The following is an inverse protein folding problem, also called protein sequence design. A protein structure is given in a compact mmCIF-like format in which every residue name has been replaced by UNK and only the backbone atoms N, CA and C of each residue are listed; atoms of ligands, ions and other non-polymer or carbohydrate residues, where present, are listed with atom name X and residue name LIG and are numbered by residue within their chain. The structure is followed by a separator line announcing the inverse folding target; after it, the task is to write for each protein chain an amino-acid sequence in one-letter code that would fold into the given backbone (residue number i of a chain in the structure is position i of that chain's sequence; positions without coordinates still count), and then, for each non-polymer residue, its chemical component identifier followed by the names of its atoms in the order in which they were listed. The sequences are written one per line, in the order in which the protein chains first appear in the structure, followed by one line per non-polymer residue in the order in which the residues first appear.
data_IF_906484208776
#
_entry.id   IF_906484208776
#
_cell.length_a   1.000
_cell.length_b   1.000
_cell.length_c   1.000
_cell.angle_alpha   90.00
_cell.angle_beta   90.00
_cell.angle_gamma   90.00
#
_symmetry.space_group_name_H-M   'P 1'
#
loop_
_entity.id
_entity.type
_entity.pdbx_description
1 polymer ?
#
# COMPACT_ATOMS: atom_id res chain seq x y z
N UNK A 1 -15.27 -23.52 19.67
CA UNK A 1 -14.68 -22.61 20.94
C UNK A 1 -13.39 -22.69 21.46
N UNK A 2 -12.56 -21.66 20.94
CA UNK A 2 -11.10 -21.74 21.47
C UNK A 2 -10.69 -20.46 22.03
N UNK A 3 -10.75 -19.79 22.43
CA UNK A 3 -10.72 -17.90 22.82
C UNK A 3 -9.00 -17.68 23.39
N UNK A 4 -8.98 -17.10 22.17
CA UNK A 4 -8.15 -16.37 22.34
C UNK A 4 -7.42 -14.95 22.91
N UNK A 5 -7.53 -15.02 24.33
CA UNK A 5 -7.00 -13.47 24.98
C UNK A 5 -6.39 -12.54 24.06
N UNK A 6 -6.55 -11.72 23.73
CA UNK A 6 -6.27 -10.34 23.61
C UNK A 6 -5.84 -9.84 24.69
N UNK A 7 -4.67 -10.25 25.67
CA UNK A 7 -4.34 -8.99 27.08
C UNK A 7 -3.80 -7.60 25.85
N UNK A 8 -4.95 -6.61 26.17
CA UNK A 8 -4.77 -5.19 25.57
C UNK A 8 -4.47 -4.70 27.14
N UNK A 9 -3.15 -5.34 27.60
CA UNK A 9 -3.20 -4.57 28.65
C UNK A 9 -2.77 -2.82 28.56
N UNK A 10 -3.67 -2.14 28.87
CA UNK A 10 -3.60 -0.67 28.86
C UNK A 10 -2.22 0.36 29.34
N UNK A 11 -1.80 1.05 28.76
CA UNK A 11 -0.77 1.78 29.00
C UNK A 11 -1.69 3.46 29.12
N UNK A 12 -2.84 3.29 29.84
CA UNK A 12 -3.73 4.57 30.56
C UNK A 12 -3.41 5.33 32.04
N UNK A 13 -1.98 5.30 32.14
CA UNK A 13 -2.21 5.80 33.32
C UNK A 13 -1.31 7.29 33.27
N UNK A 14 -1.31 8.19 33.76
CA UNK A 14 -0.38 9.40 34.26
C UNK A 14 0.43 10.26 33.04
N UNK A 15 0.44 10.94 32.78
CA UNK A 15 0.72 12.51 32.46
C UNK A 15 1.81 12.60 31.58
N UNK A 16 1.53 13.19 30.30
CA UNK A 16 2.71 13.76 29.81
C UNK A 16 3.43 13.35 28.53
N UNK A 17 2.70 12.58 27.67
CA UNK A 17 2.81 12.39 25.91
C UNK A 17 2.22 13.03 25.22
N UNK A 18 2.63 14.24 25.06
CA UNK A 18 2.08 15.00 23.53
C UNK A 18 3.11 15.65 22.65
N UNK A 19 4.03 15.03 21.78
CA UNK A 19 4.69 16.02 20.76
C UNK A 19 4.61 15.27 19.52
N UNK A 20 4.44 15.17 18.06
CA UNK A 20 4.78 14.78 16.77
C UNK A 20 4.90 15.59 15.59
N UNK A 21 5.68 15.27 14.65
CA UNK A 21 5.63 15.72 13.56
C UNK A 21 4.27 16.49 12.44
N UNK A 22 3.11 16.49 13.45
CA UNK A 22 1.90 16.77 13.07
C UNK A 22 0.95 17.01 14.06
N UNK A 23 1.11 15.98 15.50
CA UNK A 23 0.45 16.40 16.64
C UNK A 23 1.21 17.38 17.65
N UNK A 24 1.70 18.62 17.40
CA UNK A 24 2.49 19.47 17.72
C UNK A 24 3.32 19.61 19.17
N UNK A 25 4.98 20.06 18.66
CA UNK A 25 5.58 19.23 19.97
C UNK A 25 5.32 20.35 21.13
N UNK A 26 6.43 19.81 22.27
CA UNK A 26 6.15 20.81 23.80
C UNK A 26 7.33 21.33 23.40
N UNK A 27 7.27 22.85 23.56
CA UNK A 27 8.27 24.27 23.28
C UNK A 27 9.27 23.70 24.48
N UNK A 28 11.21 24.32 24.35
CA UNK A 28 11.73 24.01 25.11
C UNK A 28 11.06 24.88 26.50
N UNK A 29 11.92 25.29 27.59
CA UNK A 29 12.37 25.85 28.84
C UNK A 29 12.67 27.65 27.74
N UNK A 30 13.40 27.61 27.39
CA UNK A 30 14.33 28.47 26.06
C UNK A 30 13.46 30.01 25.67
N UNK A 31 12.00 29.12 25.29
CA UNK A 31 11.20 30.08 24.01
C UNK A 31 9.91 30.37 24.91
N UNK A 32 10.25 31.07 26.45
CA UNK A 32 9.02 31.61 27.28
C UNK A 32 8.35 32.66 26.23
N UNK A 33 9.13 33.38 25.58
CA UNK A 33 8.04 34.58 24.68
C UNK A 33 7.27 34.12 23.94
N UNK A 34 7.28 32.50 23.32
CA UNK A 34 6.50 32.14 22.25
C UNK A 34 5.69 31.22 23.14
N UNK A 35 5.48 30.94 24.24
CA UNK A 35 5.07 30.20 24.76
C UNK A 35 3.85 31.60 25.21
N UNK A 36 4.58 32.50 25.67
CA UNK A 36 3.46 33.65 26.18
C UNK A 36 2.86 34.14 25.07
N UNK A 37 3.19 34.11 24.04
CA UNK A 37 2.22 34.33 22.68
C UNK A 37 1.25 33.61 22.21
N UNK A 38 1.43 32.32 22.26
CA UNK A 38 0.26 31.09 22.48
C UNK A 38 -0.49 31.59 23.28
N UNK A 39 -0.01 31.45 24.74
CA UNK A 39 -1.28 31.52 25.73
C UNK A 39 -1.93 32.88 25.47
N UNK A 40 -1.15 34.10 25.64
CA UNK A 40 -2.16 35.42 25.32
C UNK A 40 -2.68 35.65 24.18
N UNK A 41 -2.59 35.04 23.00
CA UNK A 41 -3.44 35.06 21.75
C UNK A 41 -5.05 33.90 21.79
N UNK A 42 -4.91 33.21 22.45
CA UNK A 42 -5.68 32.21 22.77
C UNK A 42 -5.81 30.63 21.42
N UNK A 43 -6.82 30.43 21.74
CA UNK A 43 -7.12 29.06 20.89
C UNK A 43 -7.99 29.45 20.12
N UNK A 44 -8.28 30.13 18.87
CA UNK A 44 -9.52 30.73 18.10
C UNK A 44 -10.20 29.71 17.17
N UNK A 45 -9.32 28.21 17.14
CA UNK A 45 -10.08 27.03 16.49
C UNK A 45 -10.14 26.17 16.85
N UNK A 46 -11.79 25.92 16.03
CA UNK A 46 -12.53 24.99 16.60
C UNK A 46 -11.81 23.35 16.89
N UNK A 47 -10.81 23.05 16.51
CA UNK A 47 -10.00 21.82 15.70
C UNK A 47 -8.17 22.18 16.26
N UNK A 48 -7.59 20.87 17.15
CA UNK A 48 -8.20 20.15 17.87
C UNK A 48 -9.20 20.43 18.46
N UNK A 49 -10.08 19.79 19.09
CA UNK A 49 -11.19 19.98 20.36
C UNK A 49 -10.11 20.59 22.10
N UNK A 50 -9.31 19.41 22.07
CA UNK A 50 -8.27 19.38 23.06
C UNK A 50 -6.96 20.89 22.86
N UNK A 51 -7.11 21.50 21.67
CA UNK A 51 -6.43 22.62 20.91
C UNK A 51 -5.69 23.54 22.11
N UNK A 52 -6.67 24.22 22.81
CA UNK A 52 -6.39 24.90 23.85
C UNK A 52 -5.55 24.68 25.03
N UNK A 53 -5.98 23.45 25.62
CA UNK A 53 -5.17 22.72 26.53
C UNK A 53 -4.28 22.44 26.37
N UNK A 54 -3.90 21.93 24.90
CA UNK A 54 -2.57 21.70 24.44
C UNK A 54 -1.12 23.05 24.42
N UNK A 55 -2.19 23.85 24.03
CA UNK A 55 -1.12 25.08 24.10
C UNK A 55 -1.01 25.67 25.39
N UNK A 56 -2.23 26.02 26.02
CA UNK A 56 -1.47 25.91 27.60
C UNK A 56 -0.19 25.35 28.32
N UNK A 57 0.03 24.23 27.51
CA UNK A 57 1.24 22.94 27.96
C UNK A 57 1.75 23.29 27.34
N UNK A 58 2.26 24.50 26.31
CA UNK A 58 3.23 25.13 25.38
C UNK A 58 3.63 24.11 24.35
N UNK A 59 2.12 23.13 23.80
CA UNK A 59 2.52 22.77 22.96
C UNK A 59 1.99 23.31 21.41
N UNK A 60 3.45 23.02 20.77
CA UNK A 60 3.03 24.00 19.26
C UNK A 60 2.48 23.25 18.09
N UNK A 61 1.19 23.28 18.05
CA UNK A 61 0.15 22.62 17.37
C UNK A 61 0.25 22.96 16.01
N UNK A 62 0.14 21.76 14.99
CA UNK A 62 -0.06 22.33 13.39
C UNK A 62 -1.40 23.43 13.23
N UNK A 63 -1.74 23.35 12.24
CA UNK A 63 -2.96 23.77 11.78
C UNK A 63 -3.98 22.76 11.41
N UNK A 64 -5.23 22.88 11.97
CA UNK A 64 -6.26 21.47 12.12
C UNK A 64 -6.35 20.70 10.63
N UNK A 65 -6.45 21.49 9.56
CA UNK A 65 -6.79 20.89 8.27
C UNK A 65 -5.26 20.83 7.33
N UNK A 66 -5.51 19.88 6.82
CA UNK A 66 -4.44 19.51 5.35
C UNK A 66 -5.03 18.83 4.38
N UNK A 67 -4.35 19.29 3.14
CA UNK A 67 -4.32 18.45 2.25
C UNK A 67 -3.16 17.99 1.46
N UNK A 68 -2.61 17.12 0.66
CA UNK A 68 -1.38 16.63 0.90
C UNK A 68 -1.34 15.51 -0.24
N UNK A 69 -0.84 15.84 -1.38
CA UNK A 69 -0.41 14.84 -2.83
C UNK A 69 0.90 14.20 -2.35
N UNK A 70 0.95 12.64 -2.98
CA UNK A 70 1.86 11.59 -2.56
C UNK A 70 1.93 11.23 -4.14
N UNK A 71 3.11 11.01 -4.36
CA UNK A 71 3.71 10.53 -4.85
C UNK A 71 4.49 8.73 -4.91
N UNK A 72 4.23 7.56 -5.18
CA UNK A 72 4.48 6.65 -4.98
C UNK A 72 5.03 5.41 -6.08
N UNK A 73 6.27 5.39 -5.80
CA UNK A 73 7.16 4.50 -6.80
C UNK A 73 7.18 3.10 -6.50
N UNK A 74 7.72 1.72 -6.60
CA UNK A 74 7.88 0.61 -6.01
C UNK A 74 7.84 -0.58 -6.67
N UNK A 75 8.68 -1.80 -6.08
CA UNK A 75 8.11 -2.90 -6.34
C UNK A 75 8.18 -3.77 -5.19
N UNK A 76 7.46 -5.03 -5.27
CA UNK A 76 6.92 -6.13 -4.36
C UNK A 76 7.04 -7.80 -4.71
N UNK A 77 7.68 -8.38 -4.41
CA UNK A 77 7.77 -9.75 -4.36
C UNK A 77 6.51 -10.24 -3.79
N UNK A 78 5.71 -11.19 -4.77
CA UNK A 78 4.65 -11.68 -4.51
C UNK A 78 4.66 -13.01 -4.75
N UNK A 79 4.25 -14.06 -3.83
CA UNK A 79 3.87 -15.17 -3.66
C UNK A 79 2.30 -15.38 -4.86
N UNK A 80 2.35 -16.39 -5.81
CA UNK A 80 1.48 -16.55 -6.18
C UNK A 80 0.68 -18.20 -6.05
N UNK A 81 -0.13 -18.94 -5.39
CA UNK A 81 -0.78 -19.57 -4.88
C UNK A 81 -2.40 -20.41 -5.71
N UNK A 82 -2.83 -21.45 -5.79
CA UNK A 82 -4.12 -21.76 -5.93
C UNK A 82 -4.63 -21.27 -6.84
N UNK A 83 -3.71 -21.66 -8.01
CA UNK A 83 -4.10 -21.09 -9.38
C UNK A 83 -5.36 -22.84 -10.15
N UNK A 84 -6.25 -21.52 -10.77
CA UNK A 84 -7.27 -22.44 -11.18
C UNK A 84 -7.57 -21.71 -12.30
N UNK A 85 -8.36 -22.70 -13.65
CA UNK A 85 -8.34 -21.92 -14.63
C UNK A 85 -9.70 -22.37 -15.61
N UNK A 86 -10.57 -21.58 -15.98
CA UNK A 86 -11.53 -22.44 -16.79
C UNK A 86 -11.93 -21.41 -18.13
N UNK A 87 -12.81 -21.58 -18.83
CA UNK A 87 -12.65 -21.70 -20.14
C UNK A 87 -14.47 -20.93 -20.66
N UNK A 88 -14.96 -20.03 -21.14
CA UNK A 88 -16.38 -19.80 -21.77
C UNK A 88 -17.31 -20.66 -20.73
N UNK A 89 -17.37 -19.82 -19.41
CA UNK A 89 -17.99 -20.19 -18.36
C UNK A 89 -18.49 -21.72 -18.28
N UNK A 90 -16.66 -22.57 -18.04
CA UNK A 90 -17.04 -23.54 -17.83
C UNK A 90 -16.43 -23.87 -16.16
N UNK A 91 -16.89 -24.87 -15.70
CA UNK A 91 -16.12 -24.98 -14.10
C UNK A 91 -14.43 -24.59 -14.13
N UNK A 92 -13.61 -23.87 -13.23
CA UNK A 92 -12.39 -23.92 -12.74
C UNK A 92 -11.87 -25.22 -12.77
N UNK A 93 -10.95 -25.34 -13.48
CA UNK A 93 -9.71 -26.45 -13.02
C UNK A 93 -8.82 -26.33 -12.12
N UNK A 94 -8.02 -26.48 -11.20
CA UNK A 94 -6.72 -26.17 -10.13
C UNK A 94 -5.85 -26.75 -11.31
N UNK A 95 -4.41 -26.09 -11.34
CA UNK A 95 -3.50 -25.95 -11.72
C UNK A 95 -2.36 -26.00 -11.14
N UNK A 96 -2.26 -27.07 -10.12
CA UNK A 96 -1.42 -27.44 -9.04
C UNK A 96 -0.24 -27.54 -9.73
N UNK A 97 -0.05 -28.05 -11.08
CA UNK A 97 1.17 -28.43 -11.46
C UNK A 97 1.96 -27.15 -12.05
N UNK A 98 1.48 -26.14 -12.24
CA UNK A 98 1.94 -24.70 -12.55
C UNK A 98 2.73 -23.94 -11.13
N UNK A 99 4.01 -23.96 -11.38
CA UNK A 99 4.69 -23.39 -10.22
C UNK A 99 5.44 -22.19 -10.83
N UNK A 100 4.89 -21.13 -10.00
CA UNK A 100 5.96 -19.74 -10.47
C UNK A 100 7.31 -19.42 -9.61
N UNK A 101 7.80 -19.14 -10.37
CA UNK A 101 9.31 -18.73 -10.38
C UNK A 101 8.99 -17.30 -9.22
N UNK A 102 9.95 -16.40 -9.19
CA UNK A 102 9.88 -15.12 -8.81
C UNK A 102 9.13 -14.11 -9.95
N UNK A 103 8.06 -13.71 -8.91
CA UNK A 103 6.69 -12.91 -9.53
C UNK A 103 7.21 -11.48 -8.81
N UNK A 104 7.39 -10.39 -9.35
CA UNK A 104 7.04 -8.68 -8.99
C UNK A 104 6.24 -8.21 -9.84
N UNK A 105 5.82 -7.34 -8.34
CA UNK A 105 4.35 -6.36 -8.92
C UNK A 105 5.36 -5.18 -8.64
N UNK A 106 5.53 -3.85 -9.77
CA UNK A 106 5.72 -2.82 -10.33
C UNK A 106 4.41 -2.05 -9.58
N UNK A 107 4.20 -0.80 -8.61
CA UNK A 107 3.44 -0.08 -8.48
C UNK A 107 3.75 1.62 -8.77
N UNK A 108 3.46 2.28 -9.13
CA UNK A 108 3.18 3.54 -9.56
C UNK A 108 1.48 4.32 -8.93
N UNK A 109 1.51 5.43 -8.20
CA UNK A 109 0.42 6.00 -7.69
C UNK A 109 0.32 7.53 -7.17
N UNK A 110 -0.50 7.87 -7.93
CA UNK A 110 -0.66 9.57 -7.56
C UNK A 110 -2.25 9.49 -6.12
N UNK A 111 -2.32 9.98 -5.48
CA UNK A 111 -3.29 10.13 -4.33
C UNK A 111 -3.20 11.65 -4.02
N UNK A 112 -3.88 11.95 -3.54
CA UNK A 112 -4.41 13.41 -2.93
C UNK A 112 -5.29 12.94 -1.53
N UNK A 113 -4.96 13.37 -0.23
CA UNK A 113 -5.25 13.41 1.02
C UNK A 113 -5.47 14.59 1.29
N UNK A 114 -7.02 14.77 2.03
CA UNK A 114 -7.85 15.74 2.82
C UNK A 114 -7.65 15.02 4.13
N UNK A 115 -7.23 15.67 5.10
CA UNK A 115 -7.12 15.60 6.57
C UNK A 115 -7.52 16.56 7.41
N UNK A 116 -7.82 15.62 9.00
CA UNK A 116 -8.14 16.52 10.25
C UNK A 116 -7.75 16.32 11.29
N UNK A 117 -6.93 16.98 12.17
CA UNK A 117 -6.42 16.97 13.51
C UNK A 117 -7.16 17.30 14.85
N UNK A 118 -8.48 16.03 14.40
CA UNK A 118 -9.58 16.11 15.64
C UNK A 118 -9.34 16.10 16.78
N UNK A 119 -8.02 15.62 17.25
CA UNK A 119 -7.79 15.94 18.83
C UNK A 119 -5.99 15.86 18.36
N UNK A 120 -5.19 16.72 19.40
CA UNK A 120 -4.08 16.81 19.68
C UNK A 120 -2.94 15.88 18.74
N UNK A 121 -3.62 14.83 19.10
CA UNK A 121 -2.61 13.53 18.56
C UNK A 121 -3.49 12.37 17.79
N UNK A 122 -4.45 12.73 17.36
CA UNK A 122 -5.45 12.06 16.09
C UNK A 122 -6.01 13.01 15.17
N UNK A 123 -5.70 12.77 14.20
CA UNK A 123 -5.51 12.83 12.39
C UNK A 123 -6.68 11.53 11.84
N UNK A 124 -8.03 12.33 11.36
CA UNK A 124 -8.53 11.46 10.43
C UNK A 124 -8.47 11.73 9.04
N UNK A 125 -8.92 11.02 8.05
CA UNK A 125 -8.52 11.52 6.52
C UNK A 125 -8.91 10.61 5.48
N UNK A 126 -9.56 11.34 4.09
CA UNK A 126 -9.78 10.74 2.99
C UNK A 126 -8.63 10.25 2.26
N UNK A 127 -8.53 9.50 1.39
CA UNK A 127 -7.84 9.33 0.76
C UNK A 127 -8.07 8.86 -0.69
N UNK A 128 -7.79 9.85 -2.15
CA UNK A 128 -8.72 8.93 -3.37
C UNK A 128 -7.09 9.23 -4.44
N UNK A 129 -7.43 8.67 -5.44
CA UNK A 129 -5.88 8.76 -7.19
C UNK A 129 -6.14 7.62 -7.24
N UNK A 130 -5.09 7.73 -8.33
CA UNK A 130 -4.85 6.81 -9.24
C UNK A 130 -3.95 5.83 -9.10
N UNK A 131 -3.88 4.68 -9.45
CA UNK A 131 -2.77 3.33 -9.06
C UNK A 131 -1.96 3.29 -10.80
N UNK A 132 -1.27 2.84 -10.96
CA UNK A 132 -0.71 1.84 -11.74
C UNK A 132 0.12 0.73 -11.46
N UNK A 133 -0.12 -0.28 -11.94
CA UNK A 133 0.43 -1.84 -11.64
C UNK A 133 1.38 -2.35 -13.16
N UNK A 134 2.16 -3.25 -12.91
CA UNK A 134 3.04 -3.95 -13.93
C UNK A 134 3.48 -5.07 -12.75
N UNK A 135 2.62 -6.58 -12.97
CA UNK A 135 3.25 -7.62 -12.46
C UNK A 135 3.74 -8.54 -13.80
N UNK A 136 5.49 -8.74 -13.39
CA UNK A 136 5.79 -10.06 -14.20
C UNK A 136 5.86 -11.03 -13.64
N UNK A 137 5.07 -12.12 -14.18
CA UNK A 137 4.97 -13.30 -13.79
C UNK A 137 6.04 -14.06 -14.61
N UNK A 138 6.70 -15.22 -13.61
CA UNK A 138 7.34 -16.04 -14.35
C UNK A 138 6.90 -17.30 -14.06
N UNK A 139 6.97 -18.14 -15.00
CA UNK A 139 6.18 -19.77 -14.39
C UNK A 139 7.56 -20.29 -15.00
N UNK A 140 8.10 -21.44 -13.72
CA UNK A 140 9.13 -21.95 -14.39
C UNK A 140 8.67 -23.87 -14.18
N UNK A 141 7.35 -24.16 -14.39
CA UNK A 141 7.31 -25.90 -14.59
C UNK A 141 5.40 -25.72 -15.02
N UNK A 142 5.37 -25.99 -16.10
CA UNK A 142 5.60 -27.25 -16.38
C UNK A 142 6.64 -26.49 -17.75
N UNK A 143 7.21 -25.22 -18.00
CA UNK A 143 8.05 -24.95 -18.62
C UNK A 143 8.44 -23.27 -18.52
N UNK A 144 9.15 -22.67 -18.48
CA UNK A 144 9.80 -21.53 -18.92
C UNK A 144 9.03 -20.55 -19.48
N UNK A 145 8.07 -20.03 -18.94
CA UNK A 145 7.43 -18.59 -19.49
C UNK A 145 7.23 -17.42 -18.56
N UNK A 146 7.55 -16.07 -19.47
CA UNK A 146 7.75 -15.10 -18.40
C UNK A 146 6.23 -14.08 -19.41
N UNK A 147 5.27 -13.66 -18.31
CA UNK A 147 4.18 -12.83 -19.26
C UNK A 147 4.16 -11.23 -17.89
N UNK A 148 3.62 -10.54 -18.91
CA UNK A 148 3.89 -9.19 -18.21
C UNK A 148 2.06 -8.68 -18.34
N UNK A 149 1.46 -8.31 -17.25
CA UNK A 149 0.21 -7.66 -17.08
C UNK A 149 0.17 -6.28 -16.52
N UNK A 150 -0.15 -5.36 -17.25
CA UNK A 150 -0.55 -3.86 -16.75
C UNK A 150 -1.64 -3.80 -16.10
N UNK A 151 -1.80 -3.27 -15.35
CA UNK A 151 -3.27 -2.65 -14.91
C UNK A 151 -3.29 -1.16 -14.16
N UNK A 152 -4.09 -0.91 -14.69
CA UNK A 152 -4.59 0.95 -14.27
C UNK A 152 -5.83 0.90 -13.53
N UNK A 153 -5.99 1.95 -12.57
CA UNK A 153 -7.16 1.82 -11.77
C UNK A 153 -6.96 3.04 -10.98
N UNK A 154 -8.27 2.94 -9.66
CA UNK A 154 -8.76 4.32 -8.51
C UNK A 154 -8.55 3.73 -7.50
N UNK A 155 -8.04 4.09 -6.47
CA UNK A 155 -7.89 3.77 -5.28
C UNK A 155 -8.71 5.20 -3.96
N UNK A 156 -9.56 4.33 -3.10
CA UNK A 156 -10.20 5.81 -1.92
C UNK A 156 -10.09 4.74 -0.86
N UNK A 157 -9.98 5.49 0.16
CA UNK A 157 -9.60 5.16 1.33
C UNK A 157 -9.86 6.22 2.34
N UNK A 158 -10.35 5.22 3.48
CA UNK A 158 -10.22 6.11 4.55
C UNK A 158 -9.69 5.54 5.78
N UNK A 159 -8.43 6.48 7.03
CA UNK A 159 -7.63 6.35 7.32
C UNK A 159 -7.53 7.39 8.63
N UNK A 160 -6.73 7.18 9.86
CA UNK A 160 -6.37 7.92 11.00
C UNK A 160 -4.67 7.52 10.93
N UNK A 161 -4.35 8.72 11.78
CA UNK A 161 -3.04 9.23 12.42
C UNK A 161 -3.00 9.25 13.49
N UNK A 162 -2.29 8.54 14.32
CA UNK A 162 -2.04 8.80 15.84
C UNK A 162 -0.72 8.80 16.18
N UNK A 163 -0.39 10.32 16.70
CA UNK A 163 0.72 10.72 16.80
C UNK A 163 1.04 11.07 18.63
N UNK A 164 2.43 11.02 18.25
CA UNK A 164 2.83 11.81 20.04
C UNK A 164 4.33 11.69 19.90
N UNK A 165 5.03 11.87 21.06
CA UNK A 165 6.29 11.97 21.48
C UNK A 165 6.77 13.51 22.17
N UNK A 166 7.78 13.33 22.47
CA UNK A 166 8.35 13.95 23.67
C UNK A 166 10.20 14.28 23.41
N UNK A 167 10.26 15.45 24.21
CA UNK A 167 11.95 16.08 24.33
C UNK A 167 12.60 15.80 22.42
N UNK A 168 12.03 16.03 21.38
CA UNK A 168 12.05 15.21 20.14
C UNK A 168 12.01 14.10 19.86
N UNK A 169 11.86 13.00 20.66
CA UNK A 169 11.19 11.84 20.45
C UNK A 169 10.04 11.86 19.63
N UNK A 170 9.76 11.03 18.51
CA UNK A 170 8.28 11.21 17.95
C UNK A 170 7.81 9.59 17.66
N UNK A 171 7.02 9.34 17.58
CA UNK A 171 5.95 8.12 17.43
C UNK A 171 4.93 8.51 16.19
N UNK A 172 4.54 7.76 15.20
CA UNK A 172 3.68 7.86 14.05
C UNK A 172 3.05 6.37 14.02
N UNK A 173 1.97 6.39 14.05
CA UNK A 173 1.32 5.35 13.75
C UNK A 173 0.50 5.34 12.98
N UNK A 174 0.02 5.36 11.50
CA UNK A 174 -0.70 5.74 10.37
C UNK A 174 -1.22 4.24 10.09
N UNK A 175 -2.81 4.25 10.00
CA UNK A 175 -4.02 3.39 10.04
C UNK A 175 -4.56 3.35 8.84
N UNK A 176 -4.62 3.34 7.98
CA UNK A 176 -5.40 3.03 7.02
C UNK A 176 -6.52 2.00 6.02
N UNK A 177 -7.12 1.83 5.44
CA UNK A 177 -7.85 0.83 4.78
C UNK A 177 -8.42 1.62 3.43
N UNK A 178 -8.14 1.06 2.53
CA UNK A 178 -8.10 1.17 0.72
C UNK A 178 -9.13 0.54 0.06
N UNK A 179 -9.83 0.57 -0.71
CA UNK A 179 -10.68 0.10 -1.74
C UNK A 179 -9.98 0.59 -3.37
N UNK A 180 -9.24 -0.41 -3.66
CA UNK A 180 -8.57 -0.21 -4.71
C UNK A 180 -9.50 -0.90 -6.29
N UNK A 181 -9.68 -0.21 -7.26
CA UNK A 181 -10.70 -1.09 -8.47
C UNK A 181 -9.13 -1.03 -9.52
N UNK A 182 -8.98 -1.76 -10.26
CA UNK A 182 -7.96 -1.91 -11.30
C UNK A 182 -8.93 -2.91 -12.10
N UNK A 183 -8.55 -2.29 -13.52
CA UNK A 183 -9.40 -3.05 -14.90
C UNK A 183 -8.54 -4.62 -14.83
N UNK A 184 -9.60 -5.24 -15.50
CA UNK A 184 -9.37 -6.36 -15.59
C UNK A 184 -9.33 -7.53 -13.86
N UNK A 185 -9.70 -6.86 -13.02
CA UNK A 185 -9.50 -7.59 -11.87
C UNK A 185 -10.82 -7.05 -11.23
N UNK A 186 -12.02 -8.40 -10.99
CA UNK A 186 -13.42 -8.31 -10.67
C UNK A 186 -13.69 -8.01 -9.39
N UNK A 187 -14.34 -6.81 -9.28
CA UNK A 187 -14.31 -6.34 -7.54
C UNK A 187 -13.36 -4.98 -7.25
N UNK A 188 -13.28 -5.31 -5.64
CA UNK A 188 -12.31 -4.09 -5.37
C UNK A 188 -11.70 -4.58 -4.21
N UNK A 189 -10.03 -4.72 -4.69
CA UNK A 189 -8.86 -5.01 -3.68
C UNK A 189 -8.57 -4.31 -2.54
N UNK A 190 -9.55 -4.92 -1.45
CA UNK A 190 -9.40 -4.72 -0.05
C UNK A 190 -8.26 -4.51 0.71
N UNK A 191 -7.86 -3.34 1.31
CA UNK A 191 -6.24 -3.66 1.80
C UNK A 191 -6.05 -2.63 3.17
N UNK A 192 -5.71 -3.13 4.56
CA UNK A 192 -4.96 -2.65 5.88
C UNK A 192 -4.27 -2.66 5.23
N UNK A 193 -3.95 -1.01 5.53
CA UNK A 193 -2.30 -0.51 5.93
C UNK A 193 -1.85 -0.51 7.47
N UNK A 194 -0.62 -0.56 8.22
CA UNK A 194 -0.55 -0.16 9.47
C UNK A 194 1.01 0.04 9.16
N UNK A 195 1.19 1.64 10.03
CA UNK A 195 2.91 1.74 9.53
C UNK A 195 2.95 2.41 11.14
N UNK A 196 3.36 2.13 11.84
CA UNK A 196 4.20 2.22 13.08
C UNK A 196 5.69 2.98 12.35
N UNK A 197 5.87 4.12 13.04
CA UNK A 197 7.12 5.01 12.97
C UNK A 197 7.70 5.71 14.08
N UNK A 198 8.78 5.55 14.33
CA UNK A 198 9.80 5.99 15.56
C UNK A 198 10.78 6.96 14.98
N UNK A 199 11.01 8.30 15.44
CA UNK A 199 12.08 8.97 14.78
C UNK A 199 12.24 10.14 16.00
N UNK A 200 12.98 11.20 15.67
CA UNK A 200 13.69 12.34 16.14
C UNK A 200 13.06 13.20 15.29
N UNK A 201 12.74 14.66 16.13
CA UNK A 201 12.30 15.88 15.24
C UNK A 201 13.58 17.27 15.96
N UNK A 202 13.94 17.61 15.09
CA UNK A 202 15.19 18.67 14.85
C UNK A 202 14.47 20.19 14.88
N UNK A 203 14.72 20.91 16.16
CA UNK A 203 13.83 22.05 15.76
C UNK A 203 15.02 23.44 15.44
N UNK A 204 15.03 24.20 15.00
CA UNK A 204 15.48 25.17 14.45
C UNK A 204 15.55 26.10 15.89
N UNK A 205 16.42 26.31 16.43
CA UNK A 205 16.47 27.67 17.69
C UNK A 205 16.46 28.82 16.83
N UNK A 206 16.78 29.44 16.24
CA UNK A 206 16.76 30.53 15.19
C UNK A 206 15.08 30.64 14.38
N UNK A 207 14.81 29.36 14.28
CA UNK A 207 13.45 30.06 13.45
C UNK A 207 12.29 28.03 13.87
N UNK A 208 11.76 28.87 14.78
CA UNK A 208 10.69 27.87 15.69
C UNK A 208 10.08 27.13 14.76
N UNK A 209 9.52 27.98 13.56
CA UNK A 209 8.21 27.39 12.85
C UNK A 209 8.46 26.37 11.58
N UNK A 210 10.33 26.15 11.90
CA UNK A 210 10.55 25.37 10.79
C UNK A 210 11.18 24.23 11.83
N UNK A 211 11.39 22.77 11.28
CA UNK A 211 12.17 21.79 11.82
C UNK A 211 12.07 20.29 10.34
N UNK A 212 12.87 19.78 10.78
CA UNK A 212 13.38 18.70 10.50
C UNK A 212 12.86 17.53 11.02
N UNK A 213 11.98 16.35 10.86
CA UNK A 213 11.70 15.00 11.53
C UNK A 213 12.63 13.90 10.27
N UNK A 214 13.09 13.25 11.03
CA UNK A 214 13.72 11.98 10.68
C UNK A 214 12.93 10.42 11.52
N UNK A 215 12.98 9.72 10.79
CA UNK A 215 12.16 8.45 11.40
C UNK A 215 12.78 6.79 11.02
N UNK A 216 12.35 5.54 11.58
CA UNK A 216 12.30 4.74 11.36
C UNK A 216 11.28 4.11 11.37
N UNK A 217 10.54 2.99 11.06
CA UNK A 217 9.28 2.04 11.02
C UNK A 217 9.35 0.92 10.21
N UNK A 218 8.04 0.49 10.23
CA UNK A 218 7.66 -0.81 9.64
C UNK A 218 5.91 -0.65 9.43
N UNK A 219 5.94 -0.79 7.49
CA UNK A 219 4.28 -1.10 7.00
C UNK A 219 3.80 -2.47 7.43
N UNK A 220 2.88 -3.17 7.43
CA UNK A 220 2.67 -3.85 7.91
C UNK A 220 1.11 -4.00 6.42
N UNK A 221 0.80 -4.76 5.62
CA UNK A 221 0.01 -4.55 4.10
C UNK A 221 -0.89 -6.34 4.35
N UNK A 222 -1.59 -5.79 5.22
CA UNK A 222 -3.08 -7.08 5.46
C UNK A 222 -3.82 -6.98 4.09
N UNK A 223 -3.92 -7.43 3.21
CA UNK A 223 -4.78 -7.80 2.15
C UNK A 223 -5.58 -8.67 1.78
N UNK A 224 -7.09 -8.33 2.01
CA UNK A 224 -8.19 -9.17 2.34
C UNK A 224 -8.41 -9.64 0.68
N UNK A 225 -8.22 -10.68 0.46
CA UNK A 225 -8.66 -11.56 -0.52
C UNK A 225 -8.03 -12.87 -1.30
N UNK A 226 -8.38 -13.92 -2.24
CA UNK A 226 -7.81 -14.48 -3.21
C UNK A 226 -8.16 -13.31 -4.32
N UNK A 227 -7.38 -13.45 -5.41
CA UNK A 227 -7.88 -12.58 -7.24
C UNK A 227 -8.67 -13.47 -7.93
N UNK A 228 -10.15 -12.91 -8.10
CA UNK A 228 -10.74 -13.31 -9.32
C UNK A 228 -10.91 -12.37 -10.53
N UNK A 229 -10.33 -13.36 -11.84
CA UNK A 229 -10.05 -12.23 -12.95
C UNK A 229 -10.62 -12.99 -14.19
N UNK A 230 -10.33 -11.91 -15.39
CA UNK A 230 -10.52 -12.26 -16.91
C UNK A 230 -9.60 -12.18 -17.20
N UNK A 231 -9.18 -12.91 -18.49
CA UNK A 231 -8.36 -11.53 -18.73
C UNK A 231 -8.46 -12.84 -20.40
N UNK A 232 -8.60 -11.57 -20.92
CA UNK A 232 -8.82 -11.91 -23.00
C UNK A 232 -7.73 -11.86 -23.34
N UNK A 233 -7.63 -13.60 -24.01
CA UNK A 233 -6.36 -14.08 -24.74
C UNK A 233 -5.33 -12.44 -25.46
N UNK A 234 -6.15 -11.94 -26.25
CA UNK A 234 -6.00 -11.12 -26.61
C UNK A 234 -5.14 -9.75 -26.08
N UNK A 235 -4.78 -10.11 -24.43
CA UNK A 235 -4.37 -8.79 -23.84
C UNK A 235 -3.22 -9.40 -23.49
N UNK A 236 -2.82 -10.86 -23.63
CA UNK A 236 -1.49 -11.47 -23.16
C UNK A 236 -0.60 -11.10 -24.73
N UNK A 237 0.36 -10.72 -24.37
CA UNK A 237 1.91 -10.89 -25.34
C UNK A 237 2.44 -12.09 -25.00
N UNK A 238 1.92 -13.70 -25.45
CA UNK A 238 3.48 -14.71 -24.81
C UNK A 238 4.40 -14.57 -25.88
N UNK A 239 5.41 -14.65 -25.01
CA UNK A 239 6.80 -15.76 -25.76
C UNK A 239 6.44 -16.85 -25.51
N UNK A 240 5.95 -17.53 -26.23
CA UNK A 240 5.83 -19.24 -26.02
C UNK A 240 6.52 -19.67 -27.14
N UNK A 241 7.31 -20.80 -27.41
CA UNK A 241 7.39 -21.75 -28.72
C UNK A 241 6.12 -22.22 -29.66
N UNK A 242 6.47 -22.02 -30.37
CA UNK A 242 5.18 -22.92 -31.35
C UNK A 242 5.22 -24.66 -31.15
N UNK A 243 6.49 -25.05 -31.33
CA UNK A 243 7.02 -26.12 -30.98
C UNK A 243 6.48 -26.86 -30.09
N UNK A 244 6.23 -26.40 -28.77
CA UNK A 244 6.03 -26.37 -27.64
C UNK A 244 4.54 -26.37 -27.52
N UNK A 245 3.48 -25.69 -28.26
CA UNK A 245 2.39 -25.88 -28.29
C UNK A 245 1.75 -26.87 -28.82
N UNK A 246 2.47 -27.09 -30.27
CA UNK A 246 2.24 -28.56 -30.87
C UNK A 246 2.59 -29.52 -30.33
N UNK A 247 3.53 -29.77 -29.77
CA UNK A 247 3.52 -30.98 -28.70
C UNK A 247 2.29 -31.24 -27.99
N UNK A 248 2.02 -30.40 -27.34
CA UNK A 248 0.75 -30.28 -26.59
C UNK A 248 -0.29 -30.68 -27.12
N UNK A 249 -0.87 -30.04 -28.47
CA UNK A 249 -2.12 -30.41 -28.65
C UNK A 249 -1.93 -31.45 -29.39
N UNK A 250 -0.75 -32.56 -29.83
CA UNK A 250 -0.35 -33.43 -30.15
C UNK A 250 -0.60 -34.62 -29.03
N UNK A 251 -0.42 -34.41 -27.75
CA UNK A 251 -0.77 -34.96 -26.74
C UNK A 251 0.96 -35.51 -26.55
N UNK A 252 1.81 -35.23 -27.13
CA UNK A 252 3.12 -36.00 -27.28
C UNK A 252 4.11 -35.54 -25.79
N UNK A 253 3.39 -34.65 -25.15
CA UNK A 253 4.31 -34.30 -23.79
C UNK A 253 4.17 -35.10 -22.51
N UNK A 254 5.55 -35.83 -21.94
CA UNK A 254 5.20 -36.60 -21.11
C UNK A 254 4.49 -36.00 -19.30
N UNK A 255 4.45 -34.78 -19.45
CA UNK A 255 4.16 -34.04 -18.51
C UNK A 255 2.74 -33.69 -18.64
N UNK A 256 2.28 -33.72 -20.02
CA UNK A 256 0.79 -33.38 -20.20
C UNK A 256 0.51 -34.43 -19.81
N UNK A 257 1.01 -35.60 -20.40
CA UNK A 257 0.15 -36.65 -19.85
C UNK A 257 -0.08 -37.78 -18.62
N UNK A 258 0.56 -37.06 -17.16
CA UNK A 258 0.70 -37.06 -16.21
C UNK A 258 -0.69 -36.48 -15.66
N UNK A 259 -1.23 -35.23 -16.20
CA UNK A 259 -2.27 -34.63 -15.42
C UNK A 259 -3.44 -35.34 -15.97
N UNK A 260 -4.49 -34.89 -14.83
CA UNK A 260 -6.12 -35.10 -14.56
C UNK A 260 -6.64 -34.89 -16.19
N UNK A 261 -7.58 -35.25 -16.70
CA UNK A 261 -8.61 -35.53 -17.71
C UNK A 261 -9.27 -34.24 -17.57
N UNK A 262 -9.58 -33.21 -16.53
CA UNK A 262 -9.93 -31.91 -16.85
C UNK A 262 -8.50 -30.71 -16.82
N UNK A 263 -7.71 -31.21 -16.70
CA UNK A 263 -6.47 -30.20 -16.31
C UNK A 263 -6.40 -30.35 -18.16
N UNK A 264 -5.70 -31.26 -18.73
CA UNK A 264 -5.37 -31.90 -19.78
C UNK A 264 -6.67 -31.27 -20.87
N UNK A 265 -7.65 -30.86 -20.47
CA UNK A 265 -8.57 -29.89 -21.26
C UNK A 265 -8.40 -28.86 -21.38
N UNK A 266 -8.11 -27.92 -20.27
CA UNK A 266 -7.90 -26.87 -20.30
C UNK A 266 -6.37 -26.20 -20.54
N UNK A 267 -5.41 -27.17 -20.36
CA UNK A 267 -4.15 -26.92 -20.79
C UNK A 267 -3.70 -26.78 -22.77
N UNK A 268 -4.61 -27.93 -23.33
CA UNK A 268 -4.97 -28.17 -24.45
C UNK A 268 -5.91 -26.75 -24.97
N UNK A 269 -7.05 -26.59 -24.62
CA UNK A 269 -7.76 -25.39 -25.41
C UNK A 269 -6.71 -24.19 -25.31
N UNK A 270 -5.83 -23.76 -23.91
CA UNK A 270 -4.90 -22.52 -23.98
C UNK A 270 -4.00 -22.77 -25.19
N UNK A 271 -3.44 -23.88 -25.49
CA UNK A 271 -2.52 -24.24 -26.58
C UNK A 271 -3.02 -23.66 -27.66
N UNK A 272 -4.12 -24.60 -27.99
CA UNK A 272 -5.02 -23.94 -29.35
C UNK A 272 -5.11 -22.86 -29.39
N UNK A 273 -5.50 -21.79 -28.58
CA UNK A 273 -5.88 -20.82 -28.73
C UNK A 273 -4.66 -19.86 -29.00
N UNK A 274 -3.93 -20.43 -28.36
CA UNK A 274 -2.44 -19.42 -28.28
C UNK A 274 -1.55 -19.51 -30.16
N UNK A 275 -1.72 -21.20 -30.01
CA UNK A 275 -1.08 -20.99 -31.51
C UNK A 275 -2.24 -20.44 -32.64
N UNK A 276 -3.42 -20.39 -32.76
CA UNK A 276 -4.30 -19.64 -33.27
C UNK A 276 -4.09 -18.54 -33.77
N UNK A 277 -3.73 -17.34 -32.27
CA UNK A 277 -3.39 -16.36 -32.28
C UNK A 277 -1.77 -16.46 -32.85
N UNK A 278 -1.12 -17.26 -32.95
CA UNK A 278 0.35 -17.13 -33.62
C UNK A 278 0.26 -16.68 -34.82
N UNK A 279 -0.66 -17.74 -35.11
CA UNK A 279 -1.39 -18.35 -36.64
C UNK A 279 -2.20 -16.65 -37.71
N UNK A 280 -2.48 -15.86 -36.28
CA UNK A 280 -3.54 -14.66 -37.00
C UNK A 280 -4.73 -14.73 -37.32
N UNK A 281 -5.27 -16.15 -36.90
CA UNK A 281 -6.78 -16.99 -36.75
C UNK A 281 -7.58 -15.95 -35.28
N UNK A 282 -8.86 -15.25 -35.61
CA UNK A 282 -9.50 -14.88 -35.00
C UNK A 282 -10.05 -16.37 -33.49
N UNK A 283 -9.79 -15.76 -32.44
CA UNK A 283 -10.74 -16.62 -31.49
C UNK A 283 -11.08 -15.66 -30.41
N UNK A 284 -12.26 -15.97 -29.94
CA UNK A 284 -13.25 -14.73 -29.10
C UNK A 284 -12.89 -15.92 -27.84
N UNK A 285 -12.08 -16.36 -27.17
CA UNK A 285 -11.77 -17.39 -25.87
C UNK A 285 -11.50 -16.52 -25.17
N UNK A 286 -12.28 -16.11 -24.12
CA UNK A 286 -12.13 -15.45 -22.80
C UNK A 286 -11.91 -16.54 -21.12
N UNK A 287 -10.64 -16.48 -20.70
CA UNK A 287 -10.10 -16.74 -19.65
C UNK A 287 -10.16 -16.45 -18.26
N UNK A 288 -11.17 -17.43 -17.61
CA UNK A 288 -11.59 -17.11 -16.63
C UNK A 288 -10.34 -17.89 -15.55
N UNK A 289 -9.90 -17.14 -14.44
CA UNK A 289 -9.00 -17.40 -13.39
C UNK A 289 -9.21 -17.22 -12.10
N UNK A 290 -8.84 -17.70 -11.65
CA UNK A 290 -8.91 -17.34 -9.56
C UNK A 290 -6.98 -17.95 -9.43
N UNK A 291 -6.81 -16.85 -8.52
CA UNK A 291 -5.43 -17.26 -7.88
C UNK A 291 -5.05 -16.49 -6.80
N UNK A 292 -5.07 -16.96 -5.97
CA UNK A 292 -4.31 -16.48 -4.03
C UNK A 292 -2.56 -15.26 -4.61
N UNK A 293 -2.88 -14.10 -4.37
CA UNK A 293 -1.57 -13.63 -4.08
C UNK A 293 -1.15 -12.99 -3.11
N UNK A 294 -0.28 -13.03 -2.61
CA UNK A 294 0.21 -12.83 -1.60
C UNK A 294 1.90 -12.12 -1.31
N UNK A 295 1.84 -11.10 -0.40
CA UNK A 295 3.22 -10.39 -0.24
C UNK A 295 4.28 -11.21 0.10
N UNK A 296 5.42 -11.62 -0.69
CA UNK A 296 6.73 -12.36 0.10
C UNK A 296 6.45 -12.35 1.60
N UNK A 297 6.73 -10.97 2.17
CA UNK A 297 6.30 -10.53 3.39
C UNK A 297 5.75 -9.62 3.86
N UNK A 298 4.73 -9.71 4.88
CA UNK A 298 3.47 -9.12 5.42
C UNK A 298 4.20 -7.59 5.91
N UNK A 299 5.08 -7.58 6.36
CA UNK A 299 5.38 -6.00 6.68
C UNK A 299 6.99 -5.99 5.74
N UNK A 300 7.41 -4.32 5.80
CA UNK A 300 8.08 -4.10 5.24
C UNK A 300 8.96 -2.59 5.73
N UNK A 301 10.11 -2.43 6.34
CA UNK A 301 10.76 -1.30 7.01
C UNK A 301 10.81 -0.57 6.30
N UNK A 302 10.62 0.52 6.63
CA UNK A 302 10.66 2.37 6.34
C UNK A 302 11.63 3.09 6.70
N UNK A 303 12.25 4.03 6.23
CA UNK A 303 12.87 4.76 6.96
C UNK A 303 12.53 6.37 5.94
N UNK A 304 12.54 7.35 6.70
CA UNK A 304 11.78 8.83 5.83
C UNK A 304 11.96 9.68 6.88
N UNK A 305 12.01 10.97 6.51
CA UNK A 305 12.44 12.04 6.87
C UNK A 305 11.00 13.31 5.90
N UNK A 306 10.89 14.50 7.22
CA UNK A 306 10.10 15.84 7.16
C UNK A 306 10.77 16.81 6.54
N UNK A 307 10.71 17.88 6.35
CA UNK A 307 11.40 19.04 6.23
C UNK A 307 9.93 19.97 6.52
N UNK A 308 9.88 20.42 7.63
CA UNK A 308 8.44 21.90 7.84
C UNK A 308 8.86 23.35 7.36
N UNK A 309 8.50 23.74 6.52
CA UNK A 309 8.92 25.25 5.68
C UNK A 309 8.19 26.45 6.90
N UNK A 310 7.14 25.79 7.20
CA UNK A 310 6.50 26.69 7.83
C UNK A 310 5.38 25.85 8.23
N UNK A 311 4.29 26.88 9.00
CA UNK A 311 3.05 26.31 9.75
C UNK A 311 2.23 25.70 8.67
N UNK A 312 2.27 26.53 7.35
CA UNK A 312 1.46 25.71 6.41
C UNK A 312 2.01 24.26 5.60
N UNK A 313 3.31 24.85 5.12
CA UNK A 313 4.26 23.71 3.94
C UNK A 313 5.00 22.74 4.41
N UNK A 314 5.04 21.50 4.28
CA UNK A 314 5.53 20.78 4.37
C UNK A 314 6.02 19.88 3.57
N UNK A 315 7.18 18.93 3.52
CA UNK A 315 7.53 18.22 2.58
C UNK A 315 8.00 16.92 3.24
N UNK A 316 7.50 15.57 2.67
CA UNK A 316 8.10 14.25 3.41
C UNK A 316 8.02 13.55 2.17
N UNK A 317 9.89 12.45 2.51
CA UNK A 317 10.09 11.48 1.80
C UNK A 317 10.26 10.06 2.65
N UNK A 318 10.24 8.73 2.24
CA UNK A 318 9.70 7.75 2.65
C UNK A 318 10.40 6.60 1.89
N UNK A 319 11.36 5.97 2.30
CA UNK A 319 12.08 4.74 1.83
C UNK A 319 11.86 3.69 2.34
N UNK A 320 10.92 2.25 1.29
CA UNK A 320 10.92 1.15 1.70
C UNK A 320 12.11 -0.14 1.28
N UNK A 321 12.60 -0.80 2.27
CA UNK A 321 13.84 -1.02 1.79
C UNK A 321 13.97 -2.66 2.58
N UNK A 322 13.18 -2.89 3.12
CA UNK A 322 13.66 -4.85 3.31
C UNK A 322 12.31 -5.41 3.52
N UNK A 323 12.20 -6.57 3.59
CA UNK A 323 11.00 -7.51 3.63
C UNK A 323 10.01 -7.93 2.08
N UNK A 324 11.09 -7.83 0.42
CA UNK A 324 10.70 -7.84 -0.40
C UNK A 324 10.08 -6.59 -0.74
N UNK A 325 10.07 -5.84 -0.52
CA UNK A 325 9.68 -4.90 -1.13
C UNK A 325 10.95 -3.23 -1.24
N UNK A 326 10.65 -2.92 -2.53
CA UNK A 326 11.29 -1.46 -2.29
C UNK A 326 10.47 -0.58 -2.71
N UNK A 327 10.47 0.72 -1.82
CA UNK A 327 9.47 2.00 -2.34
C UNK A 327 9.93 3.27 -1.90
N UNK A 328 9.69 4.31 -2.52
CA UNK A 328 9.75 5.60 -2.39
C UNK A 328 8.62 5.96 -2.52
N UNK A 329 8.49 6.58 -1.45
CA UNK A 329 7.11 7.90 -0.95
C UNK A 329 7.83 9.46 -1.50
N UNK A 330 7.05 10.13 -1.93
CA UNK A 330 7.79 11.81 -2.19
C UNK A 330 6.06 12.57 -1.78
N UNK A 331 5.67 12.88 -0.29
CA UNK A 331 4.64 14.22 -0.14
C UNK A 331 4.53 15.23 -0.42
N UNK A 332 3.67 16.36 -0.86
CA UNK A 332 3.78 17.52 -0.72
C UNK A 332 2.64 17.73 0.00
N UNK A 333 2.79 18.75 1.75
CA UNK A 333 1.67 19.02 2.22
C UNK A 333 1.13 20.37 2.73
N UNK A 334 0.26 20.71 2.62
CA UNK A 334 -0.35 21.77 2.84
C UNK A 334 -1.62 22.25 4.09
N UNK A 335 -1.84 22.97 4.99
CA UNK A 335 -2.00 23.57 5.98
C UNK A 335 -2.36 24.68 6.39
N UNK A 336 -3.79 24.79 6.84
CA UNK A 336 -4.59 25.85 7.00
C UNK A 336 -5.87 25.99 8.03
N UNK A 337 -6.45 26.83 8.72
CA UNK A 337 -6.96 27.34 9.72
C UNK A 337 -8.65 27.16 9.48
N UNK A 338 -9.30 26.56 10.13
CA UNK A 338 -10.73 26.55 10.46
C UNK A 338 -11.02 26.87 11.79
#
# INVERSE_FOLDING_TARGET
MKSIYILIAGLLCSGQLLAQAGAGMKIGPSDQAYKDSLRRAGYPYRFPIWGAKAVQKGINLQYPVGAMLNLQGGSQLVNITDLQVGFNDNPMVPMDFVKFGEVKADMQSATARLDLWVLPFLDVYAIGGAVRAKTHVNVVEPFNFSGEADFKGTTFGLGTTVAGGYHGLITITDINHTWTRLDNIEGSIKTWMITPRLGYNFLFKNKPNRSIAVWVGATAFLIDRGTDGTVNLSDLSPTVDKDQLEKIIAETEQWYQALSRPQQKVVKELAQALLNRINGLPDDITIHYHLKKEPTSQWSMIAGAQYQFNHRWQVRTEVGFLGGRKSLLISGNYRWRW
#
